data_IF_795239687676
#
_entry.id   IF_795239687676
#
_cell.length_a   1.000
_cell.length_b   1.000
_cell.length_c   1.000
_cell.angle_alpha   90.00
_cell.angle_beta   90.00
_cell.angle_gamma   90.00
#
_symmetry.space_group_name_H-M   'P 1'
#
loop_
_entity.id
_entity.type
_entity.pdbx_description
1 polymer ?
#
# COMPACT_ATOMS: atom_id res chain seq x y z
N UNK A 1 7.22 -20.94 -20.42
CA UNK A 1 8.30 -20.57 -20.70
C UNK A 1 9.83 -20.72 -19.54
N UNK A 2 10.74 -21.01 -20.87
CA UNK A 2 12.32 -21.34 -20.06
C UNK A 2 13.13 -19.82 -19.60
N UNK A 3 12.91 -20.43 -18.49
CA UNK A 3 13.75 -19.39 -17.16
C UNK A 3 15.51 -19.02 -17.49
N UNK A 4 16.06 -17.70 -17.79
CA UNK A 4 17.12 -17.76 -17.85
C UNK A 4 18.36 -18.39 -16.97
N UNK A 5 19.68 -18.73 -17.67
CA UNK A 5 20.73 -19.49 -16.46
C UNK A 5 20.46 -18.42 -15.32
N UNK A 6 20.40 -17.31 -15.35
CA UNK A 6 20.54 -16.29 -13.89
C UNK A 6 19.56 -16.19 -13.27
N UNK A 7 18.46 -16.22 -13.62
CA UNK A 7 17.22 -16.66 -13.16
C UNK A 7 17.20 -17.53 -12.11
N UNK A 8 17.68 -18.65 -13.07
CA UNK A 8 17.80 -20.00 -12.53
C UNK A 8 18.48 -20.19 -10.89
N UNK A 9 20.05 -19.74 -11.72
CA UNK A 9 20.52 -19.32 -10.37
C UNK A 9 20.11 -18.69 -9.00
N UNK A 10 19.79 -17.55 -9.22
CA UNK A 10 19.27 -16.73 -8.31
C UNK A 10 17.76 -17.35 -7.34
N UNK A 11 17.57 -18.18 -7.98
CA UNK A 11 16.06 -18.88 -7.80
C UNK A 11 17.25 -19.97 -6.47
N UNK A 12 18.08 -20.73 -7.11
CA UNK A 12 18.71 -22.02 -6.50
C UNK A 12 19.27 -21.18 -5.33
N UNK A 13 19.94 -20.35 -5.42
CA UNK A 13 20.89 -19.49 -3.95
C UNK A 13 19.33 -19.12 -2.83
N UNK A 14 18.26 -18.27 -3.23
CA UNK A 14 17.51 -18.08 -2.69
C UNK A 14 16.78 -19.60 -1.75
N UNK A 15 16.78 -20.75 -2.63
CA UNK A 15 16.51 -22.16 -1.87
C UNK A 15 17.36 -22.09 -1.23
N UNK A 16 18.95 -22.09 -1.31
CA UNK A 16 19.83 -22.56 -0.21
C UNK A 16 19.71 -22.03 1.05
N UNK A 17 19.50 -20.63 0.54
CA UNK A 17 19.48 -19.59 1.91
C UNK A 17 18.19 -19.92 2.99
N UNK A 18 16.84 -21.03 2.29
CA UNK A 18 16.16 -20.78 3.03
C UNK A 18 14.74 -19.60 2.47
N UNK A 19 15.04 -19.19 2.12
CA UNK A 19 13.83 -17.67 1.75
C UNK A 19 13.36 -17.68 0.20
N UNK A 20 12.43 -17.54 0.36
CA UNK A 20 11.96 -17.12 -0.57
C UNK A 20 12.06 -16.10 -2.20
N UNK A 21 12.23 -16.65 -3.57
CA UNK A 21 12.63 -16.17 -4.35
C UNK A 21 12.03 -14.84 -4.95
N UNK A 22 12.60 -13.81 -5.72
CA UNK A 22 12.12 -12.71 -5.86
C UNK A 22 11.30 -12.63 -7.09
N UNK A 23 11.71 -13.24 -8.01
CA UNK A 23 11.10 -13.33 -9.31
C UNK A 23 10.55 -15.07 -9.53
N UNK A 24 10.03 -14.93 -10.95
CA UNK A 24 9.39 -16.31 -11.23
C UNK A 24 9.05 -17.48 -10.28
N UNK A 25 8.03 -16.90 -9.62
CA UNK A 25 7.08 -17.96 -8.42
C UNK A 25 6.17 -18.58 -9.29
N UNK A 26 6.17 -18.44 -9.93
CA UNK A 26 4.85 -19.41 -10.78
C UNK A 26 6.20 -20.92 -11.45
N UNK A 27 7.02 -20.71 -10.88
CA UNK A 27 7.47 -21.79 -11.60
C UNK A 27 7.86 -22.90 -10.36
N UNK A 28 7.07 -22.61 -9.32
CA UNK A 28 7.54 -23.25 -7.86
C UNK A 28 6.28 -23.47 -7.33
N UNK A 29 4.60 -22.49 -8.19
CA UNK A 29 3.75 -22.33 -7.49
C UNK A 29 2.70 -24.09 -7.23
N UNK A 30 3.35 -25.00 -6.81
CA UNK A 30 2.77 -26.22 -7.13
C UNK A 30 1.86 -26.23 -6.18
N UNK A 31 0.11 -26.27 -6.76
CA UNK A 31 -0.67 -26.97 -5.84
C UNK A 31 -1.57 -25.85 -5.49
N UNK A 32 -1.64 -24.46 -6.02
CA UNK A 32 -2.05 -23.10 -5.93
C UNK A 32 -2.57 -22.91 -7.32
N UNK A 33 -2.94 -23.68 -8.04
CA UNK A 33 -4.26 -23.86 -8.83
C UNK A 33 -5.38 -23.63 -8.80
N UNK A 34 -5.36 -24.73 -7.56
CA UNK A 34 -7.04 -25.03 -6.84
C UNK A 34 -7.75 -23.13 -5.87
N UNK A 35 -6.66 -22.50 -5.65
CA UNK A 35 -7.02 -21.38 -5.41
C UNK A 35 -7.07 -20.07 -6.42
N UNK A 36 -6.61 -20.26 -7.53
CA UNK A 36 -7.00 -19.42 -8.56
C UNK A 36 -8.07 -18.30 -9.07
N UNK A 37 -9.33 -19.15 -9.24
CA UNK A 37 -10.08 -19.47 -9.46
C UNK A 37 -10.94 -18.18 -8.22
N UNK A 38 -10.54 -18.48 -6.94
CA UNK A 38 -11.29 -17.89 -5.78
C UNK A 38 -10.45 -16.38 -6.19
N UNK A 39 -9.26 -16.43 -5.45
CA UNK A 39 -8.73 -15.18 -5.40
C UNK A 39 -8.72 -14.29 -6.69
N UNK A 40 -9.25 -14.78 -7.98
CA UNK A 40 -9.23 -14.13 -9.56
C UNK A 40 -10.49 -13.46 -9.53
N UNK A 41 -11.44 -13.88 -8.94
CA UNK A 41 -13.15 -13.29 -8.26
C UNK A 41 -12.44 -12.53 -6.96
N UNK A 42 -11.92 -12.63 -6.34
CA UNK A 42 -11.70 -11.55 -5.52
C UNK A 42 -10.77 -10.45 -5.47
N UNK A 43 -9.95 -10.64 -6.78
CA UNK A 43 -9.01 -9.63 -7.48
C UNK A 43 -9.80 -8.37 -8.49
N UNK A 44 -11.00 -9.39 -8.86
CA UNK A 44 -11.57 -8.85 -9.85
C UNK A 44 -12.72 -7.85 -8.91
N UNK A 45 -13.30 -8.17 -7.79
CA UNK A 45 -14.07 -7.55 -6.47
C UNK A 45 -13.49 -6.52 -6.33
N UNK A 46 -12.07 -6.05 -5.76
CA UNK A 46 -11.39 -4.71 -5.08
C UNK A 46 -10.75 -4.04 -6.64
N UNK A 47 -11.07 -4.41 -7.69
CA UNK A 47 -10.81 -3.53 -9.32
C UNK A 47 -12.06 -3.09 -8.90
N UNK A 48 -13.22 -3.35 -8.96
CA UNK A 48 -14.68 -2.72 -9.12
C UNK A 48 -14.59 -2.01 -8.33
N UNK A 49 -13.94 -1.69 -7.39
CA UNK A 49 -14.10 -0.68 -6.32
C UNK A 49 -14.81 -1.37 -4.38
N UNK A 50 -14.73 -2.63 -4.72
CA UNK A 50 -14.54 -3.06 -2.99
C UNK A 50 -13.35 -3.38 -2.45
N UNK A 51 -13.45 -3.80 -1.21
CA UNK A 51 -12.67 -4.47 -0.73
C UNK A 51 -12.59 -6.04 -0.08
N UNK A 52 -11.62 -6.37 0.21
CA UNK A 52 -11.36 -7.87 0.51
C UNK A 52 -10.21 -8.23 1.80
N UNK A 53 -10.62 -8.84 2.72
CA UNK A 53 -9.79 -9.17 3.53
C UNK A 53 -9.59 -10.95 3.49
N UNK A 54 -8.29 -11.34 3.82
CA UNK A 54 -8.00 -12.75 3.32
C UNK A 54 -6.99 -12.86 4.61
N UNK A 55 -7.04 -13.58 5.32
CA UNK A 55 -6.81 -14.45 6.33
C UNK A 55 -5.92 -15.90 5.88
N UNK A 56 -4.48 -15.85 6.00
CA UNK A 56 -3.75 -17.28 5.26
C UNK A 56 -2.88 -17.76 6.39
N UNK A 57 -3.84 -19.06 7.09
CA UNK A 57 -3.23 -19.89 8.46
C UNK A 57 -2.22 -21.05 7.94
N UNK A 58 -1.29 -20.95 8.45
CA UNK A 58 -0.01 -22.42 8.29
C UNK A 58 0.91 -22.43 9.34
N UNK A 59 1.27 -23.19 9.76
CA UNK A 59 2.65 -23.33 10.79
C UNK A 59 3.68 -22.45 9.64
N UNK A 60 4.53 -22.83 10.52
CA UNK A 60 6.37 -21.72 10.21
C UNK A 60 6.88 -23.17 8.88
N UNK A 61 7.49 -22.21 7.94
CA UNK A 61 8.15 -23.33 6.56
C UNK A 61 6.88 -23.95 5.83
N UNK A 62 5.51 -23.52 5.97
CA UNK A 62 4.52 -24.26 5.07
C UNK A 62 4.56 -23.25 3.91
N UNK A 63 4.97 -21.81 3.41
CA UNK A 63 4.83 -21.43 2.51
C UNK A 63 3.95 -20.24 2.83
N UNK A 64 3.09 -19.80 3.69
CA UNK A 64 2.63 -18.39 3.81
C UNK A 64 3.57 -17.40 3.08
N UNK A 65 4.83 -17.20 3.58
CA UNK A 65 5.59 -15.83 2.44
C UNK A 65 5.70 -16.19 0.76
N UNK A 66 5.58 -17.08 0.93
CA UNK A 66 5.81 -18.13 -0.82
C UNK A 66 4.86 -17.45 -1.19
N UNK A 67 3.27 -18.07 -0.85
CA UNK A 67 2.04 -17.71 -1.22
C UNK A 67 1.80 -15.91 -1.10
N UNK A 68 2.10 -15.34 -0.56
CA UNK A 68 2.11 -13.80 -0.25
C UNK A 68 2.28 -13.11 -1.88
N UNK A 69 3.86 -14.10 -1.64
CA UNK A 69 4.95 -12.90 -2.81
C UNK A 69 4.39 -13.85 -4.36
N UNK A 70 4.03 -14.32 -3.98
CA UNK A 70 3.25 -15.23 -5.45
C UNK A 70 1.78 -14.27 -5.76
N UNK A 71 1.08 -13.82 -5.00
CA UNK A 71 -0.21 -13.27 -4.78
C UNK A 71 0.30 -11.65 -5.49
N UNK A 72 0.83 -11.38 -4.54
CA UNK A 72 1.63 -9.91 -5.25
C UNK A 72 2.73 -9.90 -6.76
N UNK A 73 2.97 -10.78 -6.92
CA UNK A 73 3.63 -10.79 -8.59
C UNK A 73 2.69 -10.88 -9.41
N UNK A 74 1.47 -11.78 -9.08
CA UNK A 74 -0.34 -11.93 -10.12
C UNK A 74 -0.39 -10.94 -9.76
N UNK A 75 -0.83 -10.03 -8.51
CA UNK A 75 -1.63 -8.61 -8.86
C UNK A 75 -0.87 -7.63 -9.33
N UNK A 76 0.31 -7.76 -9.51
CA UNK A 76 0.66 -6.91 -10.17
C UNK A 76 0.87 -6.96 -11.71
N UNK A 77 0.95 -8.14 -12.48
CA UNK A 77 0.27 -8.74 -13.39
C UNK A 77 -1.05 -8.20 -14.07
N UNK A 78 -1.48 -7.98 -12.90
CA UNK A 78 -3.19 -7.36 -13.33
C UNK A 78 -2.99 -6.09 -12.93
N UNK A 79 -2.24 -5.02 -12.88
CA UNK A 79 -2.34 -3.43 -12.31
C UNK A 79 -2.37 -3.47 -11.43
N UNK A 80 -2.27 -4.10 -10.46
CA UNK A 80 -2.61 -3.48 -8.81
C UNK A 80 -0.94 -3.23 -8.47
N UNK A 81 -0.93 -2.14 -7.67
CA UNK A 81 0.21 -2.02 -6.86
C UNK A 81 0.42 -2.70 -5.59
N UNK A 82 1.22 -3.31 -5.10
CA UNK A 82 1.19 -4.36 -4.50
C UNK A 82 2.29 -4.04 -3.02
N UNK A 83 2.10 -4.22 -1.78
CA UNK A 83 2.91 -3.92 -0.73
C UNK A 83 3.29 -5.46 0.44
N UNK A 84 4.52 -5.13 1.23
CA UNK A 84 4.53 -6.79 1.97
C UNK A 84 5.03 -6.17 3.39
N UNK A 85 4.22 -5.79 4.03
CA UNK A 85 4.65 -5.23 5.45
C UNK A 85 5.09 -6.58 6.74
N UNK A 86 6.04 -6.76 6.56
CA UNK A 86 6.42 -7.94 7.72
C UNK A 86 6.56 -6.89 9.39
N UNK A 87 5.52 -7.27 9.59
CA UNK A 87 5.38 -7.46 11.23
C UNK A 87 5.91 -8.00 12.19
N UNK A 88 6.64 -6.97 13.19
CA UNK A 88 7.73 -7.17 14.15
C UNK A 88 7.40 -6.84 15.45
N UNK A 89 8.32 -7.03 16.48
CA UNK A 89 7.90 -6.53 17.71
C UNK A 89 8.62 -5.06 18.08
N UNK A 90 9.68 -4.46 17.00
CA UNK A 90 10.57 -3.37 17.45
C UNK A 90 9.88 -2.42 16.26
N UNK A 91 10.17 -3.02 14.97
CA UNK A 91 10.66 -2.39 13.72
C UNK A 91 9.26 -2.10 13.32
N UNK A 92 8.10 -2.65 13.14
CA UNK A 92 6.89 -2.92 12.72
C UNK A 92 6.02 -3.26 13.50
N UNK A 93 5.43 -2.39 14.71
CA UNK A 93 4.51 -3.38 15.58
C UNK A 93 3.14 -2.65 15.41
N UNK A 94 2.49 -3.81 15.28
CA UNK A 94 0.59 -3.61 14.28
C UNK A 94 0.72 -2.10 14.99
N UNK A 95 0.66 -2.40 16.55
CA UNK A 95 -0.29 -1.03 17.44
C UNK A 95 -0.58 0.41 16.96
N UNK A 96 1.06 0.45 15.97
CA UNK A 96 1.44 1.70 15.25
C UNK A 96 1.52 1.93 13.95
N UNK A 97 0.49 2.36 13.48
CA UNK A 97 -0.23 2.13 12.03
C UNK A 97 0.59 3.25 11.44
N UNK A 98 1.12 4.30 11.78
CA UNK A 98 2.04 5.03 11.50
C UNK A 98 3.30 4.40 10.82
N UNK A 99 3.67 3.88 11.33
CA UNK A 99 5.23 2.65 11.41
C UNK A 99 4.48 1.46 9.86
N UNK A 100 3.49 1.18 9.94
CA UNK A 100 2.85 0.12 9.52
C UNK A 100 3.18 1.16 7.75
N UNK A 101 2.15 1.97 8.37
CA UNK A 101 2.14 2.61 6.78
C UNK A 101 3.31 3.02 6.10
N UNK A 102 4.30 4.08 6.99
CA UNK A 102 5.29 4.22 6.19
C UNK A 102 6.40 2.96 6.03
N UNK A 103 6.09 1.66 6.29
CA UNK A 103 6.74 0.31 5.36
C UNK A 103 5.90 0.32 4.82
N UNK A 104 4.48 0.27 4.27
CA UNK A 104 3.93 0.09 2.81
C UNK A 104 4.48 0.93 2.25
N UNK A 105 4.50 2.55 2.14
CA UNK A 105 5.07 3.60 1.10
C UNK A 105 6.53 2.82 1.16
N UNK A 106 7.37 2.71 1.87
CA UNK A 106 8.78 2.06 1.23
C UNK A 106 8.58 0.54 0.55
N UNK A 107 7.78 -0.07 1.18
CA UNK A 107 7.95 -1.19 0.05
C UNK A 107 6.60 -1.77 -1.03
N UNK A 108 5.96 -0.35 -1.46
CA UNK A 108 5.20 0.10 -2.18
C UNK A 108 5.47 -0.53 -4.10
N UNK A 109 5.23 -1.24 -4.77
CA UNK A 109 6.12 -1.95 -6.14
C UNK A 109 4.54 -1.39 -6.92
N UNK A 110 4.64 -1.65 -7.95
CA UNK A 110 4.33 -2.07 -9.67
C UNK A 110 4.62 -2.53 -10.15
N UNK A 111 3.90 -2.91 -11.46
CA UNK A 111 4.60 -3.49 -12.55
C UNK A 111 5.95 -3.34 -13.41
N UNK A 112 6.04 -1.91 -13.12
CA UNK A 112 7.15 -1.49 -13.99
C UNK A 112 8.26 -0.52 -12.52
N UNK A 113 7.60 -0.39 -11.28
CA UNK A 113 8.80 0.23 -10.13
C UNK A 113 8.49 -1.23 -9.32
N UNK A 114 9.52 -2.19 -8.66
CA UNK A 114 9.93 -2.76 -7.87
C UNK A 114 9.86 -2.74 -6.52
N UNK A 115 10.01 -1.64 -5.85
CA UNK A 115 9.91 -0.43 -5.07
C UNK A 115 10.31 0.79 -4.53
N UNK A 116 9.13 1.33 -4.08
CA UNK A 116 9.19 3.03 -3.62
C UNK A 116 8.82 3.67 -4.55
N UNK A 117 7.53 2.39 -5.50
CA UNK A 117 6.19 3.52 -6.40
C UNK A 117 5.51 4.13 -5.93
N UNK A 118 5.62 5.11 -4.87
CA UNK A 118 4.63 5.81 -4.85
C UNK A 118 4.95 7.62 -5.53
N UNK A 119 6.69 8.05 -5.65
CA UNK A 119 6.94 9.07 -6.93
C UNK A 119 6.07 8.54 -8.08
N UNK A 120 6.19 7.12 -8.58
CA UNK A 120 6.00 7.22 -9.78
C UNK A 120 4.64 7.37 -10.18
N UNK A 121 3.51 6.78 -9.25
CA UNK A 121 2.07 6.67 -8.92
C UNK A 121 1.80 8.42 -8.90
N UNK A 122 2.09 9.40 -8.04
CA UNK A 122 2.06 10.38 -7.90
C UNK A 122 2.36 11.38 -9.32
N UNK A 123 3.25 11.35 -10.15
CA UNK A 123 3.88 11.88 -11.11
C UNK A 123 2.85 11.31 -11.78
N UNK A 124 2.64 10.00 -12.34
CA UNK A 124 1.77 9.14 -13.16
C UNK A 124 0.41 9.60 -13.40
N UNK A 125 -0.20 10.03 -11.97
CA UNK A 125 -1.50 10.58 -11.76
C UNK A 125 -1.26 11.97 -12.09
N UNK A 126 -0.74 12.70 -11.77
CA UNK A 126 -0.79 14.23 -12.40
C UNK A 126 -0.66 14.17 -13.58
N UNK A 127 0.47 13.60 -14.82
CA UNK A 127 0.44 13.50 -16.13
C UNK A 127 -1.09 12.58 -16.66
N UNK A 128 -1.93 12.09 -15.71
CA UNK A 128 -3.44 11.66 -16.24
C UNK A 128 -4.41 12.63 -16.41
N UNK A 129 -4.10 13.68 -15.28
CA UNK A 129 -4.79 14.84 -15.37
C UNK A 129 -4.66 15.53 -15.84
N UNK A 130 -3.28 15.99 -16.56
CA UNK A 130 -2.98 16.86 -17.41
C UNK A 130 -3.35 16.79 -18.82
N UNK A 131 -3.38 15.32 -19.44
CA UNK A 131 -3.67 14.69 -20.21
C UNK A 131 -5.70 15.09 -20.34
N UNK A 132 -6.48 14.11 -19.56
CA UNK A 132 -8.19 14.45 -19.28
C UNK A 132 -8.05 15.68 -19.07
N UNK A 133 -7.43 17.14 -18.86
CA UNK A 133 -7.41 18.15 -19.17
C UNK A 133 -7.11 18.67 -20.92
N UNK A 134 -6.13 18.55 -21.26
CA UNK A 134 -6.11 18.81 -22.60
C UNK A 134 -6.98 17.70 -23.69
N UNK A 135 -7.43 16.84 -23.14
CA UNK A 135 -9.03 15.59 -23.67
C UNK A 135 -10.23 16.69 -23.92
N UNK A 136 -10.24 17.25 -22.67
CA UNK A 136 -11.34 18.87 -22.94
C UNK A 136 -11.60 19.35 -23.97
N UNK A 137 -10.27 19.97 -24.29
CA UNK A 137 -10.13 21.05 -25.67
C UNK A 137 -10.57 22.11 -25.31
N UNK A 138 -9.99 22.70 -23.89
CA UNK A 138 -10.56 24.03 -23.76
C UNK A 138 -9.12 24.42 -23.23
N UNK A 139 -8.29 24.03 -23.40
CA UNK A 139 -6.25 24.44 -23.08
C UNK A 139 -5.85 24.07 -24.10
N UNK A 140 -5.13 25.50 -24.51
CA UNK A 140 -3.96 25.15 -25.83
C UNK A 140 -2.62 24.07 -24.87
N UNK A 141 -1.97 23.42 -25.34
CA UNK A 141 -0.91 22.43 -24.75
C UNK A 141 0.17 23.61 -24.78
N UNK A 142 0.46 24.65 -25.45
CA UNK A 142 1.59 25.70 -25.39
C UNK A 142 0.91 26.76 -24.29
N UNK A 143 -0.22 26.73 -23.54
CA UNK A 143 -0.52 27.52 -22.33
C UNK A 143 -0.61 26.98 -21.15
N UNK A 144 1.18 27.07 -21.07
CA UNK A 144 1.16 25.91 -19.61
C UNK A 144 0.57 26.80 -18.56
N UNK A 145 0.39 28.02 -18.60
CA UNK A 145 -0.39 28.77 -17.20
C UNK A 145 -1.69 28.33 -17.16
N UNK A 146 -2.48 28.01 -18.33
CA UNK A 146 -4.22 27.62 -18.13
C UNK A 146 -3.99 26.13 -18.33
N UNK A 147 -2.96 25.85 -18.40
CA UNK A 147 -2.69 23.84 -18.32
C UNK A 147 -2.74 23.67 -17.13
N UNK A 148 -1.59 24.23 -16.04
CA UNK A 148 -1.68 24.44 -14.41
C UNK A 148 -2.87 24.55 -13.92
N UNK A 149 -3.34 25.83 -14.17
CA UNK A 149 -4.68 26.93 -13.33
C UNK A 149 -5.59 25.04 -13.34
N UNK A 150 -5.86 24.72 -14.59
CA UNK A 150 -7.51 23.91 -14.80
C UNK A 150 -7.31 22.89 -14.40
N UNK A 151 -5.88 21.75 -14.87
CA UNK A 151 -5.38 20.83 -13.81
C UNK A 151 -5.59 20.84 -11.86
N UNK A 152 -5.26 22.14 -11.56
CA UNK A 152 -5.34 22.22 -10.14
C UNK A 152 -6.94 22.66 -9.79
N UNK A 153 -8.03 22.92 -10.39
CA UNK A 153 -9.02 22.46 -10.42
C UNK A 153 -9.70 21.30 -10.15
N UNK A 154 -9.21 20.40 -11.77
CA UNK A 154 -9.35 18.75 -11.51
C UNK A 154 -9.17 18.36 -10.61
N UNK A 155 -7.68 18.61 -10.25
CA UNK A 155 -7.22 18.08 -9.48
C UNK A 155 -7.85 18.27 -7.57
N UNK A 156 -8.38 19.68 -7.68
CA UNK A 156 -9.91 19.80 -6.40
C UNK A 156 -10.85 18.80 -6.34
N UNK A 157 -11.20 18.86 -7.83
CA UNK A 157 -12.53 17.49 -8.00
C UNK A 157 -12.39 16.47 -7.20
N UNK A 158 -10.82 16.46 -8.04
CA UNK A 158 -10.57 14.73 -7.54
C UNK A 158 -10.38 14.12 -6.15
N UNK A 159 -10.21 15.50 -5.74
CA UNK A 159 -9.43 14.86 -4.40
C UNK A 159 -10.71 15.84 -3.30
N UNK A 160 -11.83 16.14 -3.50
CA UNK A 160 -12.85 16.44 -3.06
C UNK A 160 -13.10 15.48 -1.72
N UNK A 161 -13.59 14.04 -1.86
CA UNK A 161 -13.74 13.12 -0.90
C UNK A 161 -12.83 13.00 -0.16
N UNK A 162 -11.74 12.81 -0.59
CA UNK A 162 -10.46 12.62 -0.06
C UNK A 162 -10.07 13.88 1.12
N UNK A 163 -10.34 15.42 0.40
CA UNK A 163 -10.16 16.14 1.35
C UNK A 163 -11.01 16.67 2.76
N UNK A 164 -11.87 16.03 2.63
CA UNK A 164 -12.66 15.62 4.09
C UNK A 164 -12.51 15.17 4.97
N UNK A 165 -11.85 13.96 4.71
CA UNK A 165 -11.19 12.99 5.22
C UNK A 165 -9.60 13.04 5.80
N UNK A 166 -9.16 13.56 4.81
CA UNK A 166 -7.95 13.65 4.92
C UNK A 166 -7.13 15.04 4.74
N UNK A 167 -7.52 15.97 5.11
CA UNK A 167 -6.97 17.64 3.97
C UNK A 167 -4.93 17.86 4.40
N UNK A 168 -4.80 16.68 5.18
CA UNK A 168 -3.27 17.20 4.77
C UNK A 168 -2.84 16.61 3.93
N UNK A 169 -3.17 15.00 3.78
CA UNK A 169 -2.79 14.39 2.43
C UNK A 169 -2.94 14.90 1.47
N UNK A 170 -3.94 15.78 0.83
CA UNK A 170 -4.58 16.87 -0.03
C UNK A 170 -3.61 17.79 -0.50
N UNK A 171 -3.23 18.48 0.86
CA UNK A 171 -2.71 19.75 0.89
C UNK A 171 -1.18 19.35 0.76
N UNK A 172 -0.56 18.35 1.28
CA UNK A 172 0.77 17.62 0.60
C UNK A 172 0.79 17.19 -0.98
N UNK A 173 -0.76 16.80 -1.17
CA UNK A 173 -0.31 16.55 -2.94
C UNK A 173 -0.56 17.82 -3.59
N UNK A 174 -0.92 18.90 -3.32
CA UNK A 174 -0.95 20.38 -3.70
C UNK A 174 0.14 20.85 -3.82
N UNK A 175 1.17 20.92 -2.58
CA UNK A 175 2.03 21.36 -2.36
C UNK A 175 3.54 20.49 -3.27
N UNK A 176 3.25 19.52 -3.32
CA UNK A 176 3.94 18.35 -3.87
C UNK A 176 3.77 18.91 -5.83
N UNK A 177 2.94 19.41 -5.88
CA UNK A 177 2.96 19.21 -7.39
C UNK A 177 3.10 20.85 -8.07
N UNK A 178 2.63 21.65 -6.77
CA UNK A 178 3.46 22.72 -7.21
C UNK A 178 4.90 23.24 -7.04
N UNK A 179 5.68 22.62 -5.98
CA UNK A 179 6.92 22.47 -6.03
C UNK A 179 7.84 21.70 -7.81
N UNK A 180 7.29 20.51 -7.93
CA UNK A 180 7.37 20.01 -9.56
C UNK A 180 7.36 21.23 -10.39
N UNK A 181 6.07 22.38 -10.44
CA UNK A 181 5.97 23.25 -11.88
C UNK A 181 7.00 24.32 -10.95
N UNK A 182 7.46 24.49 -10.10
CA UNK A 182 8.38 25.48 -9.87
C UNK A 182 10.06 24.86 -9.85
N UNK A 183 10.37 23.33 -10.23
CA UNK A 183 11.54 22.88 -10.23
C UNK A 183 12.18 22.95 -8.79
N UNK A 184 11.39 22.63 -7.95
CA UNK A 184 11.94 22.77 -6.22
C UNK A 184 11.88 21.32 -6.00
N UNK A 185 13.23 20.52 -6.76
CA UNK A 185 13.01 19.19 -6.29
C UNK A 185 13.31 18.93 -4.84
N UNK A 186 14.11 19.68 -3.94
CA UNK A 186 14.18 19.21 -2.39
C UNK A 186 12.84 19.60 -1.28
N UNK A 187 12.32 20.97 -2.26
CA UNK A 187 11.00 20.85 -2.13
C UNK A 187 9.78 19.72 -2.01
N UNK A 188 9.68 19.19 -3.08
CA UNK A 188 8.80 18.02 -3.42
C UNK A 188 9.74 16.59 -2.98
N UNK A 189 11.35 16.41 -3.10
CA UNK A 189 11.32 15.31 -2.38
C UNK A 189 11.23 15.39 -0.76
N UNK A 190 11.38 16.42 -0.32
CA UNK A 190 10.81 16.62 1.09
C UNK A 190 9.48 16.34 1.59
N UNK A 191 8.70 16.48 0.91
CA UNK A 191 7.21 16.80 0.75
C UNK A 191 6.95 15.08 0.44
N UNK A 192 7.65 14.46 -0.55
CA UNK A 192 7.10 12.79 -0.56
C UNK A 192 7.74 11.98 0.17
N UNK A 193 8.67 12.33 1.46
CA UNK A 193 9.02 11.61 2.33
C UNK A 193 8.08 11.72 3.36
N UNK A 194 7.31 13.09 3.24
CA UNK A 194 6.31 13.26 5.06
C UNK A 194 5.40 12.62 3.96
N UNK A 195 4.61 12.57 3.18
CA UNK A 195 3.87 11.99 2.43
C UNK A 195 4.14 10.36 2.73
N UNK A 196 5.04 9.57 2.72
CA UNK A 196 5.48 8.28 2.74
C UNK A 196 5.60 8.17 4.37
N UNK A 197 5.24 9.02 5.20
CA UNK A 197 5.07 9.12 6.69
C UNK A 197 7.17 8.91 7.33
N UNK A 198 7.41 9.18 6.32
CA UNK A 198 9.04 9.35 7.15
C UNK A 198 9.12 10.85 8.20
N UNK A 199 9.56 10.14 9.66
CA UNK A 199 10.01 11.19 10.52
C UNK A 199 10.87 12.19 10.51
N UNK A 200 10.61 13.36 11.19
CA UNK A 200 11.79 14.34 11.05
C UNK A 200 12.36 14.94 9.59
N UNK A 201 10.74 14.96 9.15
CA UNK A 201 10.96 15.71 7.48
C UNK A 201 11.35 17.30 7.79
N UNK A 202 12.24 17.88 6.94
CA UNK A 202 12.43 19.07 6.99
C UNK A 202 11.56 20.51 7.24
N UNK A 203 11.47 21.32 8.39
CA UNK A 203 9.69 22.15 8.30
C UNK A 203 9.97 22.97 7.77
N UNK A 204 10.56 23.26 6.70
CA UNK A 204 10.61 23.87 5.46
C UNK A 204 9.71 23.36 4.22
N UNK A 205 9.82 22.18 4.22
CA UNK A 205 8.88 21.15 3.20
C UNK A 205 7.21 21.45 3.42
N UNK A 206 7.49 20.89 5.45
CA UNK A 206 6.07 20.76 5.90
C UNK A 206 5.38 22.17 5.98
N UNK A 207 5.95 23.41 5.95
CA UNK A 207 5.86 24.76 5.49
C UNK A 207 5.17 25.04 4.36
N UNK A 208 5.98 24.80 3.20
CA UNK A 208 5.38 25.28 1.70
C UNK A 208 4.37 24.10 1.84
N UNK A 209 4.16 22.47 1.97
CA UNK A 209 2.97 22.33 1.46
C UNK A 209 1.70 22.37 2.33
N UNK A 210 2.00 23.55 3.72
CA UNK A 210 1.12 23.80 4.40
C UNK A 210 0.77 22.46 5.13
N UNK A 211 1.37 21.83 5.86
CA UNK A 211 1.18 20.64 6.81
C UNK A 211 2.01 20.80 8.11
N UNK A 212 1.24 19.70 9.11
CA UNK A 212 2.13 20.23 10.57
C UNK A 212 2.47 18.39 11.03
N UNK A 213 3.29 18.31 12.08
CA UNK A 213 3.13 17.62 12.36
C UNK A 213 3.88 16.18 12.09
N UNK A 214 4.42 14.96 12.61
CA UNK A 214 4.16 13.85 11.74
C UNK A 214 2.82 12.81 11.61
N UNK A 215 2.66 11.74 10.68
CA UNK A 215 2.04 11.56 10.72
C UNK A 215 1.45 10.18 12.14
N UNK A 216 0.55 10.43 12.54
CA UNK A 216 0.12 9.71 13.79
C UNK A 216 -0.93 8.25 13.34
N UNK A 217 -1.73 7.81 14.08
CA UNK A 217 -2.10 6.24 13.84
C UNK A 217 -3.33 6.39 13.21
N UNK A 218 -4.06 7.82 13.62
CA UNK A 218 -5.31 8.14 12.73
C UNK A 218 -5.26 8.53 11.32
N UNK A 219 -4.09 9.20 11.44
CA UNK A 219 -3.53 9.99 9.72
C UNK A 219 -2.94 9.06 9.34
N UNK A 220 -2.17 7.62 9.50
CA UNK A 220 -2.08 7.06 8.81
C UNK A 220 -3.28 5.91 7.86
N UNK A 221 -4.52 6.33 8.72
CA UNK A 221 -5.60 5.29 7.90
C UNK A 221 -6.55 6.17 7.15
N UNK A 222 -6.18 7.38 7.34
CA UNK A 222 -7.02 8.28 6.30
C UNK A 222 -5.74 8.49 5.64
N UNK A 223 -4.58 8.48 5.69
CA UNK A 223 -3.63 8.74 4.05
C UNK A 223 -3.65 7.11 3.38
N UNK A 224 -4.02 6.33 4.07
CA UNK A 224 -4.08 5.06 3.34
C UNK A 224 -5.25 5.04 2.28
N UNK A 225 -6.23 5.40 2.83
CA UNK A 225 -7.81 5.98 2.00
C UNK A 225 -7.21 7.08 1.07
N UNK A 226 -6.59 7.73 1.35
CA UNK A 226 -6.29 8.74 0.06
C UNK A 226 -5.48 8.71 -0.81
N UNK A 227 -4.30 7.72 -0.78
CA UNK A 227 -3.83 7.04 -1.37
C UNK A 227 -4.51 6.20 -2.43
N UNK A 228 -5.34 5.45 -2.17
CA UNK A 228 -6.22 4.23 -2.40
C UNK A 228 -7.23 4.91 -3.40
N UNK A 229 -7.46 6.02 -2.99
CA UNK A 229 -8.60 7.13 -4.36
C UNK A 229 -7.35 7.32 -5.32
N UNK A 230 -6.29 7.97 -5.20
CA UNK A 230 -5.51 8.67 -6.07
C UNK A 230 -4.81 7.21 -7.18
N UNK A 231 -4.29 5.96 -6.28
CA UNK A 231 -4.02 5.11 -7.24
C UNK A 231 -5.41 4.38 -8.13
N UNK A 232 -6.65 4.47 -7.85
CA UNK A 232 -7.51 4.58 -8.85
C UNK A 232 -7.83 4.89 -9.60
N UNK A 233 -8.05 6.55 -9.66
CA UNK A 233 -7.66 7.80 -10.13
C UNK A 233 -6.96 7.60 -11.18
N UNK A 234 -5.76 7.33 -10.72
CA UNK A 234 -4.40 6.83 -11.88
C UNK A 234 -4.31 5.78 -12.64
N UNK A 235 -5.84 4.97 -12.87
CA UNK A 235 -5.91 3.80 -13.12
C UNK A 235 -5.44 2.00 -12.63
N UNK A 236 -4.38 2.50 -11.51
CA UNK A 236 -4.01 1.10 -10.84
C UNK A 236 -5.62 0.34 -10.61
N UNK A 237 -5.64 -0.99 -10.57
CA UNK A 237 -6.52 -1.71 -10.16
C UNK A 237 -7.11 -1.88 -8.41
N UNK A 238 -5.72 -1.44 -7.86
CA UNK A 238 -6.60 -1.25 -6.36
C UNK A 238 -4.86 -1.54 -6.28
N UNK A 239 -4.98 -2.06 -4.28
CA UNK A 239 -3.77 -2.44 -3.69
C UNK A 239 -3.71 -3.81 -3.18
N UNK A 240 -2.53 -4.34 -3.12
CA UNK A 240 -2.44 -5.37 -2.24
C UNK A 240 -1.71 -4.97 -1.07
N UNK A 241 -2.27 -5.21 -0.09
CA UNK A 241 -1.62 -4.98 1.33
C UNK A 241 -1.47 -6.30 2.23
N UNK A 242 0.00 -6.72 1.82
CA UNK A 242 0.27 -8.35 3.00
C UNK A 242 0.94 -7.54 4.35
N UNK A 243 -0.11 -7.96 5.34
CA UNK A 243 0.98 -7.67 7.00
C UNK A 243 1.21 -9.65 6.49
N UNK A 244 2.53 -10.06 6.73
CA UNK A 244 3.30 -10.43 6.79
C UNK A 244 3.85 -11.24 8.18
N UNK A 245 3.48 -12.40 9.34
CA UNK A 245 4.20 -12.67 10.16
C UNK A 245 3.63 -12.01 11.69
N UNK A 246 2.28 -11.70 11.57
CA UNK A 246 1.33 -11.08 12.72
C UNK A 246 1.35 -11.80 13.96
N UNK A 247 1.95 -13.17 13.70
CA UNK A 247 1.88 -13.87 15.15
C UNK A 247 2.77 -13.70 15.81
N UNK A 248 3.77 -12.50 15.55
CA UNK A 248 4.82 -12.14 16.14
C UNK A 248 3.97 -10.82 17.57
N UNK A 249 2.78 -10.85 17.34
CA UNK A 249 1.86 -10.17 18.29
C UNK A 249 1.77 -10.89 19.72
N UNK A 250 1.92 -12.05 19.29
CA UNK A 250 1.96 -13.25 20.62
C UNK A 250 3.20 -13.24 22.03
N UNK A 251 3.71 -12.56 20.84
CA UNK A 251 5.77 -12.08 21.52
C UNK A 251 5.99 -10.99 22.74
N UNK A 252 5.29 -10.11 22.34
CA UNK A 252 5.02 -8.94 22.99
C UNK A 252 4.40 -8.84 24.15
N UNK A 253 4.59 -7.76 25.44
CA UNK A 253 3.41 -8.13 26.74
C UNK A 253 2.42 -7.49 26.31
N UNK A 254 1.31 -8.03 27.28
CA UNK A 254 -0.28 -7.94 27.40
C UNK A 254 -0.65 -7.08 26.83
N UNK A 255 -0.13 -5.79 27.49
CA UNK A 255 -0.84 -4.40 27.00
C UNK A 255 -0.73 -4.38 25.89
N UNK A 256 0.35 -4.46 25.19
CA UNK A 256 1.64 -4.16 23.29
C UNK A 256 0.29 -4.97 22.84
N UNK A 257 0.42 -6.38 23.11
CA UNK A 257 -0.68 -7.25 22.59
C UNK A 257 -1.99 -6.68 22.35
N UNK A 258 -2.64 -6.42 23.18
CA UNK A 258 -4.24 -6.08 23.39
C UNK A 258 -4.46 -4.85 21.91
N UNK A 259 -3.85 -3.80 22.45
CA UNK A 259 -3.30 -2.75 21.17
C UNK A 259 -3.31 -3.51 20.09
N UNK A 260 -2.10 -3.96 19.80
CA UNK A 260 -2.10 -4.87 18.64
C UNK A 260 -3.70 -5.48 17.74
N UNK A 261 -3.61 -6.20 18.49
CA UNK A 261 -5.57 -7.07 18.18
C UNK A 261 -5.99 -5.72 17.84
N UNK A 262 -6.24 -4.51 18.60
CA UNK A 262 -7.11 -4.12 18.92
C UNK A 262 -7.28 -2.74 17.62
N UNK A 263 -5.37 -2.41 16.91
CA UNK A 263 -5.01 -2.64 15.75
C UNK A 263 -5.64 -3.04 14.49
N UNK A 264 -5.49 -4.01 14.63
CA UNK A 264 -5.75 -5.38 13.38
C UNK A 264 -7.46 -5.59 13.21
N UNK A 265 -8.47 -5.56 14.51
CA UNK A 265 -9.68 -5.50 14.31
C UNK A 265 -10.18 -4.17 13.68
N UNK A 266 -9.41 -3.17 13.85
CA UNK A 266 -9.63 -1.66 13.37
C UNK A 266 -9.78 -1.76 11.82
N UNK A 267 -8.58 -2.35 11.30
CA UNK A 267 -8.30 -2.11 9.78
C UNK A 267 -8.81 -2.99 8.84
N UNK A 268 -9.58 -4.19 9.93
CA UNK A 268 -10.46 -5.39 9.23
C UNK A 268 -12.06 -4.89 9.37
N UNK A 269 -12.57 -4.02 10.33
CA UNK A 269 -13.81 -3.42 10.51
C UNK A 269 -14.05 -1.65 9.44
N UNK A 270 -12.26 -1.31 9.17
CA UNK A 270 -12.94 -0.42 8.43
C UNK A 270 -12.55 -1.18 6.77
N UNK A 271 -11.78 -2.26 6.24
CA UNK A 271 -12.25 -2.76 5.11
C UNK A 271 -13.69 -3.37 4.84
N UNK A 272 -14.45 -3.61 5.99
CA UNK A 272 -15.54 -4.77 5.90
C UNK A 272 -16.47 -3.65 5.76
N UNK A 273 -16.49 -2.33 6.66
CA UNK A 273 -16.92 -1.30 6.33
C UNK A 273 -17.26 -0.45 4.96
N UNK A 274 -16.05 -0.56 3.84
CA UNK A 274 -16.21 -0.14 2.90
C UNK A 274 -14.84 1.11 2.79
N UNK A 275 -14.44 1.35 3.97
CA UNK A 275 -13.83 2.44 3.57
C UNK A 275 -12.24 2.73 3.07
N UNK A 276 -11.92 1.43 2.43
CA UNK A 276 -10.61 1.23 1.78
C UNK A 276 -11.49 0.75 0.30
N UNK A 277 -12.05 1.25 -0.43
CA UNK A 277 -12.50 1.01 -1.80
C UNK A 277 -11.10 0.72 -2.75
N UNK A 278 -10.93 -0.40 -3.10
CA UNK A 278 -9.85 -0.91 -3.95
C UNK A 278 -8.43 -1.75 -3.01
N UNK A 279 -8.71 -2.05 -1.80
CA UNK A 279 -7.94 -2.43 -0.99
C UNK A 279 -8.31 -3.87 -1.16
N UNK A 280 -6.99 -4.97 -1.28
CA UNK A 280 -7.02 -6.32 -0.76
C UNK A 280 -5.83 -6.38 0.33
N UNK A 281 -6.75 -6.84 1.97
CA UNK A 281 -5.89 -6.21 2.85
C UNK A 281 -5.79 -8.28 2.74
N UNK A 282 -4.11 -8.97 2.94
CA UNK A 282 -3.57 -10.37 3.42
C UNK A 282 -3.73 -10.06 4.52
N UNK A 283 -3.61 -11.07 5.38
CA UNK A 283 -3.30 -11.48 6.67
C UNK A 283 -2.54 -12.86 7.00
N UNK A 284 -1.23 -12.74 7.15
CA UNK A 284 -0.52 -14.46 7.12
C UNK A 284 -0.23 -14.69 8.57
N UNK A 285 -0.39 -15.64 8.99
CA UNK A 285 -0.08 -16.30 10.32
C UNK A 285 -0.06 -17.61 10.81
N UNK A 286 0.04 -17.83 11.95
CA UNK A 286 0.43 -19.52 12.29
C UNK A 286 -1.27 -20.04 13.38
N UNK A 287 -1.79 -21.24 13.00
CA UNK A 287 -2.54 -21.39 14.21
C UNK A 287 -2.80 -21.22 15.01
N UNK A 288 -2.08 -21.05 15.71
CA UNK A 288 -1.76 -20.59 16.96
C UNK A 288 -1.80 -19.38 17.11
N UNK A 289 -2.12 -18.32 16.30
CA UNK A 289 -2.42 -17.01 16.56
C UNK A 289 -3.85 -16.66 16.21
N UNK A 290 -4.30 -18.03 15.17
CA UNK A 290 -5.98 -17.78 14.80
C UNK A 290 -6.78 -18.58 15.80
N UNK A 291 -6.72 -19.68 16.57
CA UNK A 291 -7.04 -20.46 17.27
C UNK A 291 -6.61 -20.87 18.75
N UNK A 292 -5.18 -19.94 19.55
CA UNK A 292 -4.85 -20.03 20.44
C UNK A 292 -5.59 -19.15 21.45
N UNK A 293 -5.16 -18.84 22.90
CA UNK A 293 -5.47 -17.94 23.58
C UNK A 293 -4.90 -16.71 23.51
N UNK A 294 -3.48 -17.01 23.11
CA UNK A 294 -2.58 -15.39 23.26
C UNK A 294 -2.74 -14.77 21.72
N UNK A 295 -3.83 -15.04 20.48
CA UNK A 295 -4.11 -14.67 19.50
C UNK A 295 -5.73 -13.92 19.12
N UNK A 296 -5.80 -14.02 18.14
CA UNK A 296 -7.31 -13.46 17.94
C UNK A 296 -8.17 -13.72 18.90
N UNK A 297 -8.60 -15.15 19.05
CA UNK A 297 -9.73 -15.51 20.14
C UNK A 297 -9.48 -14.61 21.60
N UNK A 298 -8.21 -13.78 22.06
CA UNK A 298 -8.30 -12.91 22.88
C UNK A 298 -9.18 -11.86 22.78
N UNK A 299 -9.62 -11.31 21.85
CA UNK A 299 -10.52 -10.42 21.30
C UNK A 299 -11.68 -10.78 20.86
N UNK A 300 -13.01 -10.89 21.74
CA UNK A 300 -14.39 -11.19 21.23
C UNK A 300 -14.50 -11.14 20.14
N UNK A 301 -14.38 -9.61 19.59
CA UNK A 301 -14.81 -9.29 17.79
C UNK A 301 -13.97 -9.81 16.95
N UNK A 302 -13.01 -10.21 17.34
CA UNK A 302 -12.09 -10.95 16.31
C UNK A 302 -12.04 -12.79 16.47
N UNK A 303 -12.53 -13.16 17.40
CA UNK A 303 -13.08 -14.61 17.53
C UNK A 303 -14.38 -15.17 16.83
#
# INVERSE_FOLDING_TARGET
>A
MSISPQRRQEIIDALRRGTVPRSSLDAFAVGLDRFEEALSEELAKVRAGGSVFKAVRGEYGCGKTFFARWLSDRARKMGFAASEVQISETETPLHRLETVYRRLMERLSTADTPQGALRNLLDGWFFTLEEDVLAEGLVDPGDERKLLARTTELLEQRLSKVSSAAPMFSAALRGYRQSHAERDQATADGILAWLSGQPNVAAAAKRYAGVKGDIDHFGALNFLQGLLTVMRDSGQAGLLLVLDEVETIQRVRSDVRDKSLNALRQLIDEVDSGRFPGLYLLVTGTPAFFEGPQGIQRLEPLA
#
